data_IF_371978862795
#
_entry.id   IF_371978862795
#
_cell.length_a   1.000
_cell.length_b   1.000
_cell.length_c   1.000
_cell.angle_alpha   90.00
_cell.angle_beta   90.00
_cell.angle_gamma   90.00
#
_symmetry.space_group_name_H-M   'P 1'
#
loop_
_entity.id
_entity.type
_entity.pdbx_description
1 polymer ?
#
# COMPACT_ATOMS: atom_id res chain seq x y z
N UNK A 1 1.55 -14.45 -1.59
CA UNK A 1 1.83 -14.00 -3.11
C UNK A 1 0.64 -13.68 -3.46
N UNK A 2 -0.12 -14.65 -3.81
CA UNK A 2 -1.51 -14.23 -4.49
C UNK A 2 -2.44 -13.43 -3.91
N UNK A 3 -2.65 -12.99 -2.56
CA UNK A 3 -3.44 -11.64 -2.08
C UNK A 3 -2.68 -10.76 -2.69
N UNK A 4 -1.50 -9.88 -3.17
CA UNK A 4 -0.89 -8.76 -3.07
C UNK A 4 -1.59 -8.50 -4.84
N UNK A 5 -1.30 -10.02 -5.32
CA UNK A 5 -1.69 -10.20 -7.03
C UNK A 5 -3.17 -9.82 -6.94
N UNK A 6 -3.90 -9.95 -6.56
CA UNK A 6 -5.55 -9.42 -6.26
C UNK A 6 -5.62 -8.08 -6.08
N UNK A 7 -4.80 -7.63 -5.05
CA UNK A 7 -4.58 -6.35 -4.61
C UNK A 7 -4.68 -5.16 -5.64
N UNK A 8 -3.37 -5.85 -6.55
CA UNK A 8 -2.79 -5.17 -7.70
C UNK A 8 -4.00 -5.21 -8.73
N UNK A 9 -4.75 -6.59 -9.18
CA UNK A 9 -6.02 -6.14 -10.21
C UNK A 9 -7.05 -5.30 -9.47
N UNK A 10 -7.20 -5.41 -8.18
CA UNK A 10 -8.56 -4.20 -7.67
C UNK A 10 -7.64 -2.98 -8.23
N UNK A 11 -6.49 -3.01 -7.89
CA UNK A 11 -6.46 -1.90 -8.13
C UNK A 11 -6.48 -0.90 -9.33
N UNK A 12 -6.14 -1.75 -10.58
CA UNK A 12 -5.87 -1.65 -11.73
C UNK A 12 -7.35 -1.24 -12.05
N UNK A 13 -8.07 -2.59 -12.39
CA UNK A 13 -9.73 -2.15 -12.48
C UNK A 13 -10.31 -1.47 -11.66
N UNK A 14 -9.88 -0.61 -10.43
CA UNK A 14 -10.44 0.45 -10.10
C UNK A 14 -9.98 2.17 -11.06
N UNK A 15 -8.80 1.89 -11.30
CA UNK A 15 -8.45 2.80 -11.59
C UNK A 15 -8.81 3.04 -13.30
N UNK A 16 -9.04 2.05 -13.87
CA UNK A 16 -9.88 1.92 -15.67
C UNK A 16 -11.14 2.04 -15.24
N UNK A 17 -11.93 1.60 -14.47
CA UNK A 17 -13.34 2.60 -14.07
C UNK A 17 -13.61 3.88 -13.89
N UNK A 18 -12.38 4.56 -13.12
CA UNK A 18 -12.70 5.81 -12.75
C UNK A 18 -12.33 6.98 -13.68
N UNK A 19 -11.08 5.73 -14.43
CA UNK A 19 -11.02 6.92 -16.16
C UNK A 19 -11.96 6.73 -17.13
N UNK A 20 -12.73 5.52 -16.94
CA UNK A 20 -14.25 5.51 -17.76
C UNK A 20 -14.89 6.36 -17.41
N UNK A 21 -14.99 6.55 -16.31
CA UNK A 21 -16.44 7.01 -15.52
C UNK A 21 -16.33 8.80 -15.84
N UNK A 22 -14.88 9.31 -15.57
CA UNK A 22 -14.74 10.50 -15.64
C UNK A 22 -14.65 11.18 -17.21
N UNK A 23 -13.98 10.13 -18.45
CA UNK A 23 -14.00 10.50 -19.54
C UNK A 23 -15.21 10.81 -19.93
N UNK A 24 -16.47 9.89 -19.47
CA UNK A 24 -17.71 9.73 -20.39
C UNK A 24 -18.73 11.02 -19.59
N UNK A 25 -18.00 11.61 -17.71
CA UNK A 25 -18.83 11.95 -17.92
C UNK A 25 -18.19 13.77 -17.96
N UNK A 26 -16.85 13.75 -18.28
CA UNK A 26 -16.61 15.12 -18.72
C UNK A 26 -14.90 14.94 -18.96
N UNK A 27 -15.38 14.58 -20.59
CA UNK A 27 -13.86 14.84 -21.50
C UNK A 27 -13.51 15.50 -21.57
N UNK A 28 -13.16 16.70 -21.04
CA UNK A 28 -12.17 18.09 -20.90
C UNK A 28 -11.44 18.11 -20.23
N UNK A 29 -11.68 16.81 -18.73
CA UNK A 29 -10.71 16.46 -17.91
C UNK A 29 -9.40 15.73 -18.44
N UNK A 30 -9.65 15.77 -20.13
CA UNK A 30 -8.31 14.81 -20.63
C UNK A 30 -7.41 16.46 -20.84
N UNK A 31 -7.65 17.49 -21.02
CA UNK A 31 -6.59 18.80 -21.39
C UNK A 31 -6.35 19.05 -19.76
N UNK A 32 -6.57 19.06 -19.22
CA UNK A 32 -6.93 19.66 -18.05
C UNK A 32 -5.60 18.97 -17.33
N UNK A 33 -4.33 19.51 -16.99
CA UNK A 33 -2.80 19.50 -16.65
C UNK A 33 -2.81 19.31 -15.47
N UNK A 34 -2.10 18.43 -14.05
CA UNK A 34 -1.98 18.45 -13.30
C UNK A 34 -0.45 17.97 -12.55
N UNK A 35 0.57 18.70 -12.36
CA UNK A 35 2.11 17.77 -11.91
C UNK A 35 2.24 17.26 -13.24
N UNK A 36 2.14 17.72 -14.58
CA UNK A 36 2.78 17.01 -15.70
C UNK A 36 1.85 15.84 -15.99
N UNK A 37 0.62 15.28 -15.36
CA UNK A 37 0.02 14.90 -15.85
C UNK A 37 -1.52 14.92 -16.11
N UNK A 38 -2.26 14.27 -16.86
CA UNK A 38 -4.15 15.01 -17.00
C UNK A 38 -4.60 14.79 -15.42
N UNK A 39 -5.56 15.40 -14.79
CA UNK A 39 -5.91 15.25 -14.02
C UNK A 39 -6.86 13.85 -13.39
N UNK A 40 -7.52 13.27 -14.82
CA UNK A 40 -8.04 12.29 -14.63
C UNK A 40 -7.40 11.02 -13.89
N UNK A 41 -6.18 11.41 -14.83
CA UNK A 41 -4.65 10.15 -14.12
C UNK A 41 -5.18 10.16 -12.67
N UNK A 42 -4.42 11.12 -12.35
CA UNK A 42 -4.30 11.41 -11.00
C UNK A 42 -5.42 11.28 -10.05
N UNK A 43 -6.76 11.35 -10.07
CA UNK A 43 -7.73 10.99 -9.66
C UNK A 43 -7.87 9.21 -9.91
N UNK A 44 -7.72 8.95 -10.58
CA UNK A 44 -7.60 7.25 -10.91
C UNK A 44 -6.19 6.65 -10.18
N UNK A 45 -5.42 7.62 -9.94
CA UNK A 45 -4.26 6.56 -9.13
C UNK A 45 -4.72 6.75 -7.78
N UNK A 46 -5.04 7.59 -7.26
CA UNK A 46 -5.87 7.93 -6.23
C UNK A 46 -6.92 7.06 -5.14
N UNK A 47 -7.96 6.76 -6.22
CA UNK A 47 -9.36 5.67 -6.16
C UNK A 47 -8.43 4.55 -5.86
N UNK A 48 -7.63 3.75 -7.21
CA UNK A 48 -6.94 2.59 -7.11
C UNK A 48 -6.10 2.35 -5.80
N UNK A 49 -5.33 3.56 -5.80
CA UNK A 49 -4.44 3.25 -4.26
C UNK A 49 -5.05 2.80 -3.15
N UNK A 50 -6.23 3.90 -2.82
CA UNK A 50 -7.16 3.90 -1.65
C UNK A 50 -7.82 2.23 -1.67
N UNK A 51 -8.68 1.62 -2.90
CA UNK A 51 -9.34 1.45 -3.03
C UNK A 51 -8.27 -0.34 -2.65
N UNK A 52 -7.26 -0.53 -3.34
CA UNK A 52 -6.14 -1.64 -3.02
C UNK A 52 -5.43 -1.46 -1.59
N UNK A 53 -5.31 -0.20 -1.16
CA UNK A 53 -5.29 -0.60 0.08
C UNK A 53 -6.07 -1.06 1.22
N UNK A 54 -7.58 -0.30 1.42
CA UNK A 54 -8.49 -1.37 2.18
C UNK A 54 -9.09 -2.37 2.15
N UNK A 55 -8.73 -2.99 0.62
CA UNK A 55 -8.67 -4.46 0.22
C UNK A 55 -7.61 -5.05 0.61
N UNK A 56 -6.08 -4.46 0.72
CA UNK A 56 -5.12 -5.41 1.27
C UNK A 56 -5.09 -5.36 3.10
N UNK A 57 -5.55 -4.11 3.64
CA UNK A 57 -5.97 -4.14 5.03
C UNK A 57 -6.97 -5.14 5.66
N UNK A 58 -7.84 -5.68 4.95
CA UNK A 58 -8.89 -5.87 5.79
C UNK A 58 -8.70 -8.29 5.60
N UNK A 59 -7.88 -8.31 4.02
CA UNK A 59 -7.08 -9.41 4.05
C UNK A 59 -6.29 -9.69 4.89
N UNK A 60 -5.47 -8.49 5.21
CA UNK A 60 -3.94 -8.70 6.41
C UNK A 60 -4.74 -9.42 7.86
N UNK A 61 -5.99 -8.43 7.47
CA UNK A 61 -6.43 -8.12 9.51
C UNK A 61 -7.19 -9.62 9.28
N UNK A 62 -8.06 -9.99 8.99
CA UNK A 62 -8.87 -11.48 8.68
C UNK A 62 -7.92 -12.99 8.25
N UNK A 63 -7.32 -12.82 7.04
CA UNK A 63 -7.13 -14.15 6.43
C UNK A 63 -5.62 -13.68 6.68
N UNK A 64 -4.33 -13.36 6.91
CA UNK A 64 -3.17 -13.29 7.25
C UNK A 64 -2.49 -13.24 8.74
N UNK A 65 -3.68 -12.39 9.58
CA UNK A 65 -3.63 -12.30 10.92
C UNK A 65 -4.20 -12.78 11.95
N UNK A 66 -5.43 -13.19 11.40
CA UNK A 66 -6.45 -14.14 12.08
C UNK A 66 -7.35 -12.98 13.10
N UNK A 67 -7.26 -11.70 13.54
CA UNK A 67 -7.01 -10.80 13.95
C UNK A 67 -9.10 -9.98 14.12
N UNK A 68 -9.77 -10.36 15.54
CA UNK A 68 -11.40 -9.53 15.03
C UNK A 68 -11.16 -8.09 16.31
N UNK A 69 -11.67 -7.42 15.91
CA UNK A 69 -11.23 -5.87 16.80
C UNK A 69 -12.74 -5.15 16.41
N UNK A 70 -13.03 -4.23 17.62
CA UNK A 70 -13.70 -3.25 17.70
C UNK A 70 -13.93 -2.48 16.61
N UNK A 71 -15.06 -1.55 16.13
CA UNK A 71 -14.51 -0.36 15.26
C UNK A 71 -13.85 0.47 15.67
N UNK A 72 -13.94 0.65 17.00
CA UNK A 72 -12.83 1.92 17.30
C UNK A 72 -11.07 1.75 16.96
N UNK A 73 -11.23 0.16 17.39
CA UNK A 73 -9.49 -0.51 17.68
C UNK A 73 -9.62 -0.68 15.80
N UNK A 74 -9.94 -0.98 14.90
CA UNK A 74 -10.03 -1.29 13.33
C UNK A 74 -9.31 0.34 12.79
N UNK A 75 -10.17 1.14 13.48
CA UNK A 75 -9.66 2.21 12.91
C UNK A 75 -8.47 2.99 13.30
N UNK A 76 -8.13 2.34 14.65
CA UNK A 76 -6.64 2.62 14.71
C UNK A 76 -5.25 1.56 14.64
N UNK A 77 -6.02 0.27 13.92
CA UNK A 77 -4.93 -0.40 12.97
C UNK A 77 -5.00 0.44 12.34
N UNK A 78 -5.99 0.57 11.08
CA UNK A 78 -5.98 1.39 9.74
C UNK A 78 -4.72 2.21 9.67
N UNK A 79 -4.60 3.55 10.81
CA UNK A 79 -3.69 4.32 11.20
C UNK A 79 -2.87 3.70 11.24
N UNK A 80 -1.77 3.03 12.43
CA UNK A 80 -1.11 2.34 12.10
C UNK A 80 -0.59 1.63 10.58
N UNK A 81 -1.32 1.06 10.09
CA UNK A 81 -0.94 0.03 8.99
C UNK A 81 -0.40 1.23 7.99
N UNK A 82 -1.64 2.36 7.75
CA UNK A 82 -0.86 3.18 6.92
C UNK A 82 0.56 3.72 7.34
N UNK A 83 0.40 4.42 8.80
CA UNK A 83 2.19 4.86 8.95
C UNK A 83 2.82 4.01 8.87
N UNK A 84 3.03 2.64 9.15
CA UNK A 84 3.92 2.18 8.79
C UNK A 84 4.27 1.87 7.17
N UNK A 85 3.84 1.97 6.52
CA UNK A 85 3.34 1.77 5.18
C UNK A 85 4.23 2.87 4.50
N UNK A 86 3.96 4.22 4.90
CA UNK A 86 4.36 5.63 4.56
C UNK A 86 5.71 5.27 5.19
N UNK A 87 6.23 4.81 6.05
CA UNK A 87 7.64 4.66 6.85
C UNK A 87 8.15 3.73 5.99
N UNK A 88 7.41 2.40 5.69
CA UNK A 88 8.60 1.75 4.90
C UNK A 88 8.79 2.36 3.17
N UNK A 89 7.76 3.12 2.87
CA UNK A 89 8.26 3.89 1.93
C UNK A 89 9.26 4.69 1.81
N UNK A 90 9.30 5.39 2.83
CA UNK A 90 10.30 6.48 3.29
C UNK A 90 12.30 5.42 2.82
N UNK A 91 11.46 4.52 4.02
CA UNK A 91 13.08 3.86 4.01
C UNK A 91 13.44 3.46 2.72
N UNK A 92 12.44 2.66 1.67
CA UNK A 92 12.66 2.42 0.18
C UNK A 92 13.75 3.36 -0.79
N UNK A 93 12.84 4.88 -0.71
CA UNK A 93 13.44 6.22 -1.07
C UNK A 93 14.57 6.89 -0.76
N UNK A 94 14.59 6.06 0.67
CA UNK A 94 16.03 6.89 1.49
C UNK A 94 17.22 5.98 1.25
N UNK A 95 17.42 4.78 1.14
CA UNK A 95 18.10 3.92 0.82
C UNK A 95 18.70 3.87 -0.88
N UNK A 96 17.37 4.19 -1.72
CA UNK A 96 17.83 4.00 -3.52
C UNK A 96 18.45 5.63 -3.53
N UNK A 97 18.15 6.84 -3.22
CA UNK A 97 18.55 7.88 -2.75
C UNK A 97 20.02 8.01 -2.66
N UNK A 98 20.24 7.41 -0.89
CA UNK A 98 21.81 7.36 -0.72
C UNK A 98 22.61 6.39 -1.43
N UNK A 99 21.94 5.60 -2.14
CA UNK A 99 22.84 4.69 -3.08
C UNK A 99 23.33 5.68 -4.39
N UNK A 100 22.14 6.73 -4.90
CA UNK A 100 22.61 7.36 -5.87
C UNK A 100 23.37 8.42 -5.76
N UNK A 101 23.88 8.91 -4.31
CA UNK A 101 24.13 9.96 -4.19
C UNK A 101 25.79 9.64 -4.07
N UNK A 102 25.94 8.91 -2.72
CA UNK A 102 26.65 8.26 -2.75
C UNK A 102 27.71 7.12 -3.60
N UNK A 103 26.90 6.70 -4.63
CA UNK A 103 27.66 5.40 -5.47
C UNK A 103 27.48 6.03 -6.87
N UNK A 104 26.34 6.66 -7.39
CA UNK A 104 26.26 7.48 -8.45
C UNK A 104 24.87 6.83 -9.46
N UNK A 105 24.62 6.89 -10.68
CA UNK A 105 23.41 6.68 -10.98
C UNK A 105 23.15 5.02 -11.68
N UNK A 106 24.62 4.22 -11.53
CA UNK A 106 24.89 2.40 -11.59
C UNK A 106 24.34 2.12 -10.56
N UNK A 107 24.01 2.76 -9.57
CA UNK A 107 23.44 2.13 -8.16
C UNK A 107 22.33 2.49 -7.53
N UNK A 108 21.53 3.04 -8.14
CA UNK A 108 20.44 3.56 -7.12
C UNK A 108 19.71 2.39 -7.39
N UNK A 109 19.30 0.85 -8.28
CA UNK A 109 18.34 -0.06 -8.48
C UNK A 109 18.84 -0.94 -7.10
N UNK A 110 20.32 -1.06 -6.76
CA UNK A 110 20.74 -1.67 -5.79
C UNK A 110 20.45 -0.99 -4.59
N UNK A 111 20.40 -0.19 -4.57
CA UNK A 111 19.66 0.77 -3.06
C UNK A 111 18.42 0.83 -2.91
N UNK A 112 17.37 0.48 -4.08
CA UNK A 112 16.09 0.39 -4.39
C UNK A 112 16.05 -1.02 -3.99
N UNK A 113 15.96 -1.94 -4.52
CA UNK A 113 16.61 -3.62 -3.92
C UNK A 113 16.57 -3.35 -2.96
N UNK A 114 17.77 -3.42 -2.08
CA UNK A 114 18.28 -3.21 -0.78
C UNK A 114 17.08 -2.49 0.16
N UNK A 115 16.55 -1.17 -0.06
CA UNK A 115 15.64 -0.69 0.42
C UNK A 115 13.77 -1.29 0.26
N UNK A 116 13.52 -2.24 -0.20
CA UNK A 116 12.64 -2.82 -0.67
C UNK A 116 12.59 -3.90 -0.05
N UNK A 117 13.81 -4.84 0.05
CA UNK A 117 13.80 -5.81 1.18
C UNK A 117 13.48 -5.83 2.56
N UNK A 118 14.27 -4.64 2.94
CA UNK A 118 14.18 -4.21 4.59
C UNK A 118 13.04 -3.60 4.87
N UNK A 119 12.30 -2.74 4.00
CA UNK A 119 11.02 -2.36 3.61
C UNK A 119 9.91 -3.23 4.00
N UNK A 120 10.46 -4.65 3.05
CA UNK A 120 9.02 -5.57 3.16
C UNK A 120 9.26 -6.82 4.77
N UNK A 121 10.64 -6.38 5.14
CA UNK A 121 10.95 -7.13 5.99
C UNK A 121 10.14 -6.38 7.51
N UNK A 122 11.09 -4.98 7.73
CA UNK A 122 9.94 -4.33 8.41
C UNK A 122 8.50 -4.44 8.37
N UNK A 123 8.01 -4.14 7.28
CA UNK A 123 6.41 -3.99 7.17
C UNK A 123 5.96 -5.22 7.88
N UNK A 124 6.62 -6.38 7.41
CA UNK A 124 6.04 -7.70 8.58
C UNK A 124 5.71 -7.90 9.71
N UNK A 125 7.28 -7.24 10.29
CA UNK A 125 7.31 -7.02 12.10
C UNK A 125 6.40 -6.43 12.38
N UNK A 126 6.35 -5.10 12.04
CA UNK A 126 5.51 -4.19 12.49
C UNK A 126 4.07 -4.59 12.31
N UNK A 127 3.47 -5.06 11.19
CA UNK A 127 2.27 -5.27 11.05
C UNK A 127 1.74 -6.60 12.40
N UNK A 128 2.75 -7.44 12.62
CA UNK A 128 2.27 -8.88 13.05
C UNK A 128 2.42 -8.08 14.76
N UNK A 129 3.41 -7.66 14.73
CA UNK A 129 3.50 -7.21 16.33
C UNK A 129 3.16 -5.75 16.67
N UNK A 130 2.66 -4.66 16.07
CA UNK A 130 2.14 -3.64 16.41
C UNK A 130 0.72 -3.31 15.89
N UNK A 131 0.08 -3.66 14.81
CA UNK A 131 -0.93 -3.67 14.04
C UNK A 131 -1.83 -4.73 14.21
N UNK A 132 -1.52 -5.61 13.78
CA UNK A 132 -2.74 -6.93 14.60
C UNK A 132 -2.53 -7.43 15.47
N UNK A 133 -2.79 -7.40 16.93
CA UNK A 133 -2.07 -8.21 17.79
C UNK A 133 -3.09 -9.02 18.47
N UNK A 134 -4.37 -8.53 18.07
CA UNK A 134 -5.66 -9.24 19.11
C UNK A 134 -6.44 -10.18 17.88
N UNK A 135 -5.24 -11.66 18.45
CA UNK A 135 -5.60 -12.90 17.92
C UNK A 135 -6.54 -13.58 18.84
N UNK A 136 -7.96 -14.18 17.96
CA UNK A 136 -8.57 -15.11 18.04
C UNK A 136 -8.46 -16.44 19.42
N UNK A 137 -9.28 -15.90 20.49
CA UNK A 137 -9.04 -17.36 21.78
C UNK A 137 -9.19 -18.42 21.32
N UNK A 138 -8.91 -18.79 20.17
CA UNK A 138 -9.16 -20.58 19.83
C UNK A 138 -7.86 -20.79 19.24
N UNK A 139 -6.89 -20.35 18.96
CA UNK A 139 -5.84 -20.84 18.79
C UNK A 139 -4.69 -20.59 20.10
N UNK A 140 -5.10 -20.90 21.25
CA UNK A 140 -4.54 -21.04 22.68
C UNK A 140 -4.39 -22.66 23.49
N UNK A 141 -5.31 -23.35 22.13
CA UNK A 141 -5.97 -25.17 22.91
C UNK A 141 -4.58 -25.94 22.28
N UNK A 142 -3.51 -25.23 21.20
CA UNK A 142 -2.54 -26.22 20.60
C UNK A 142 -1.31 -26.13 20.98
N UNK A 143 -0.72 -26.09 22.71
CA UNK A 143 0.11 -25.88 22.72
C UNK A 143 0.63 -26.94 23.90
#
# INVERSE_FOLDING_TARGET
>A
MIFAVIAIVINLITQNLVEFTLKEFNPELAFVIFLSFPIWFIIALGFGTIIGFIFKFFVDKYIIFNTITTMAETTTEIIKYFSFAVFTTIIFWGTETTFLVLFGEEYYLLGGLIGLIIGYTLKFIFDKNFVFTKILPNDISGS
#
